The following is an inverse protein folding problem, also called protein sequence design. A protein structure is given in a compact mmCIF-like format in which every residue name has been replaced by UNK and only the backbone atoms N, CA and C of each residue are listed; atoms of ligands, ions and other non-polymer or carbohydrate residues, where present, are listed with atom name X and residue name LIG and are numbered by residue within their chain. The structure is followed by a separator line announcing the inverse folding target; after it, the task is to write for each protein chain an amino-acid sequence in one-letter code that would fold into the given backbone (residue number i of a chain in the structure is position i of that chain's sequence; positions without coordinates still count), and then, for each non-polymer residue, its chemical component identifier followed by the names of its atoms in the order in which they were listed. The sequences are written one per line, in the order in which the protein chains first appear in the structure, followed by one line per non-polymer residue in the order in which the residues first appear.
data_IF_209072942963
#
_entry.id   IF_209072942963
#
_cell.length_a   1.000
_cell.length_b   1.000
_cell.length_c   1.000
_cell.angle_alpha   90.00
_cell.angle_beta   90.00
_cell.angle_gamma   90.00
#
_symmetry.space_group_name_H-M   'P 1'
#
loop_
_entity.id
_entity.type
_entity.pdbx_description
1 polymer ?
#
# COMPACT_ATOMS: atom_id res chain seq x y z
N UNK A 1 19.41 -14.29 7.14
CA UNK A 1 18.86 -13.12 6.36
C UNK A 1 17.42 -13.38 6.84
N UNK A 2 16.90 -12.57 7.36
CA UNK A 2 15.59 -12.23 7.77
C UNK A 2 14.61 -11.87 6.43
N UNK A 3 13.69 -12.65 6.19
CA UNK A 3 13.18 -12.40 5.29
C UNK A 3 11.65 -11.19 5.52
N UNK A 4 12.02 -10.12 4.80
CA UNK A 4 10.67 -9.16 4.89
C UNK A 4 9.85 -8.98 4.55
N UNK A 5 8.43 -9.51 4.21
CA UNK A 5 7.79 -9.73 3.25
C UNK A 5 7.16 -8.12 2.82
N UNK A 6 8.00 -7.50 2.02
CA UNK A 6 7.35 -6.35 1.32
C UNK A 6 6.37 -6.23 0.12
N UNK A 7 5.47 -5.93 -0.55
CA UNK A 7 4.74 -5.49 -1.25
C UNK A 7 4.64 -3.77 -0.95
N UNK A 8 5.21 -3.55 -2.84
CA UNK A 8 4.82 -2.49 -3.00
C UNK A 8 3.74 -2.62 -4.02
N UNK A 9 2.60 -1.29 -3.75
CA UNK A 9 1.50 -0.71 -4.88
C UNK A 9 1.07 0.62 -5.43
N UNK A 10 1.25 0.55 -6.66
CA UNK A 10 0.76 1.93 -7.26
C UNK A 10 -0.21 2.24 -6.97
N UNK A 11 -1.04 3.20 -6.43
CA UNK A 11 -2.29 4.01 -6.39
C UNK A 11 -2.48 4.95 -7.43
N UNK A 12 -2.90 4.47 -8.07
CA UNK A 12 -3.10 5.22 -9.48
C UNK A 12 -4.62 5.87 -9.46
N UNK A 13 -4.85 6.66 -8.46
CA UNK A 13 -6.34 6.95 -8.02
C UNK A 13 -6.32 8.45 -7.58
N UNK A 14 -6.88 9.52 -7.73
CA UNK A 14 -6.67 10.62 -7.05
C UNK A 14 -7.58 10.71 -6.56
N UNK A 15 -8.77 9.83 -6.16
CA UNK A 15 -10.01 9.89 -5.46
C UNK A 15 -9.58 8.95 -4.33
N UNK A 16 -10.31 9.71 -3.20
CA UNK A 16 -9.66 9.27 -1.77
C UNK A 16 -10.78 7.71 -1.42
N UNK A 17 -11.72 7.68 -2.11
CA UNK A 17 -12.55 6.84 -2.10
C UNK A 17 -12.12 5.14 -2.82
N UNK A 18 -11.22 5.56 -3.66
CA UNK A 18 -10.93 4.27 -4.53
C UNK A 18 -9.80 3.96 -3.65
N UNK A 19 -9.07 4.83 -3.04
CA UNK A 19 -7.54 4.67 -2.23
C UNK A 19 -7.95 3.77 -1.25
N UNK A 20 -8.77 4.57 -0.67
CA UNK A 20 -9.30 4.08 0.79
C UNK A 20 -9.59 1.89 0.17
N UNK A 21 -10.45 2.20 -0.59
CA UNK A 21 -10.83 0.95 -0.95
C UNK A 21 -9.69 -0.44 -1.05
N UNK A 22 -8.95 0.15 -2.15
CA UNK A 22 -7.44 -0.48 -2.36
C UNK A 22 -6.82 -0.70 -0.89
N UNK A 23 -6.75 0.14 0.18
CA UNK A 23 -5.79 -0.34 1.25
C UNK A 23 -6.75 -1.35 1.98
N UNK A 24 -8.12 -1.15 2.28
CA UNK A 24 -9.14 -2.22 3.12
C UNK A 24 -8.72 -3.56 2.39
N UNK A 25 -8.21 -3.45 0.91
CA UNK A 25 -8.17 -4.67 0.12
C UNK A 25 -6.87 -5.26 0.61
N UNK A 26 -5.97 -4.32 0.96
CA UNK A 26 -4.64 -4.84 1.44
C UNK A 26 -4.63 -5.18 3.09
N UNK A 27 -5.43 -4.36 3.96
CA UNK A 27 -5.69 -4.77 5.20
C UNK A 27 -5.88 -6.23 5.49
N UNK A 28 -7.71 -6.62 4.87
CA UNK A 28 -8.24 -7.48 4.55
C UNK A 28 -7.16 -8.80 4.12
N UNK A 29 -6.09 -8.71 3.88
CA UNK A 29 -4.92 -9.58 3.24
C UNK A 29 -3.35 -9.87 4.59
N UNK A 30 -3.99 -9.07 5.20
CA UNK A 30 -3.01 -8.97 6.46
C UNK A 30 -1.73 -8.24 5.57
N UNK A 31 -2.06 -6.88 5.30
CA UNK A 31 -0.92 -6.11 4.86
C UNK A 31 -1.35 -4.62 5.46
N UNK A 32 -0.29 -4.16 6.05
CA UNK A 32 -0.09 -3.21 6.91
C UNK A 32 0.36 -2.04 5.88
N UNK A 33 -0.04 -0.92 6.10
CA UNK A 33 0.79 0.47 5.37
C UNK A 33 1.64 0.78 5.96
N UNK A 34 2.45 0.49 5.54
CA UNK A 34 4.07 1.22 5.96
C UNK A 34 4.28 2.59 5.75
N UNK A 35 4.16 3.02 4.21
CA UNK A 35 4.58 4.38 3.85
C UNK A 35 3.42 4.79 2.47
N UNK A 36 3.69 5.90 2.68
CA UNK A 36 3.04 6.52 0.83
C UNK A 36 3.25 8.01 0.91
N UNK A 37 3.89 7.64 -0.68
CA UNK A 37 4.25 8.40 -1.27
C UNK A 37 3.98 8.83 -2.36
N UNK A 38 3.66 10.16 -2.42
CA UNK A 38 3.50 10.86 -3.88
C UNK A 38 4.59 10.87 -4.78
N UNK A 39 4.12 10.54 -5.89
CA UNK A 39 5.40 10.76 -7.02
C UNK A 39 5.00 12.52 -7.54
N UNK A 40 5.73 12.74 -8.16
CA UNK A 40 5.25 14.12 -9.14
C UNK A 40 5.01 13.89 -10.34
N UNK A 41 4.58 12.96 -10.19
CA UNK A 41 3.99 12.60 -11.57
C UNK A 41 2.84 11.46 -11.40
N UNK A 42 1.38 12.22 -11.01
CA UNK A 42 0.03 11.63 -10.64
C UNK A 42 0.05 10.48 -10.17
N UNK A 43 0.96 10.04 -9.72
CA UNK A 43 0.91 8.10 -8.90
C UNK A 43 1.60 8.56 -7.67
N UNK A 44 0.07 7.62 -6.83
CA UNK A 44 0.85 7.63 -5.64
C UNK A 44 1.33 6.03 -5.13
N UNK A 45 2.74 6.18 -4.34
CA UNK A 45 3.59 4.74 -3.96
C UNK A 45 2.98 4.45 -2.43
N UNK A 46 2.25 3.51 -2.32
CA UNK A 46 2.09 2.60 -0.94
C UNK A 46 2.74 1.72 -0.79
N UNK A 47 3.80 1.72 0.39
CA UNK A 47 4.17 0.32 0.56
C UNK A 47 3.82 -0.57 1.85
N UNK A 48 3.67 -1.58 1.88
CA UNK A 48 3.07 -2.53 2.34
C UNK A 48 3.99 -3.73 3.36
N UNK A 49 3.81 -3.88 4.20
CA UNK A 49 4.36 -4.78 4.87
C UNK A 49 3.72 -6.12 5.54
N UNK A 50 3.75 -7.27 5.31
CA UNK A 50 3.07 -8.51 5.75
C UNK A 50 2.97 -8.26 7.04
N UNK A 51 1.82 -7.93 8.26
CA UNK A 51 1.55 -8.47 9.56
C UNK A 51 2.02 -10.14 9.47
N UNK A 52 2.63 -10.18 10.00
CA UNK A 52 3.56 -11.35 10.68
C UNK A 52 2.36 -12.11 11.63
N UNK A 53 1.61 -12.88 11.29
CA UNK A 53 0.33 -13.48 11.57
C UNK A 53 0.30 -13.92 12.98
#
# INVERSE_FOLDING_TARGET
MTHWNYKVAVVESTDPAEMEKQFEQHDARGWELVSLTQMPVLSMVAVFRKARG
#
